data_IF_705775337531
#
_entry.id   IF_705775337531
#
_cell.length_a   1.000
_cell.length_b   1.000
_cell.length_c   1.000
_cell.angle_alpha   90.00
_cell.angle_beta   90.00
_cell.angle_gamma   90.00
#
_symmetry.space_group_name_H-M   'P 1'
#
loop_
_entity.id
_entity.type
_entity.pdbx_description
1 polymer ?
#
# COMPACT_ATOMS: atom_id res chain seq x y z
N UNK A 1 18.64 -38.71 3.42
CA UNK A 1 17.92 -38.72 2.22
C UNK A 1 18.53 -36.85 1.07
N UNK A 2 18.43 -37.40 0.08
CA UNK A 2 19.11 -36.20 -0.94
C UNK A 2 18.09 -35.06 -0.62
N UNK A 3 16.61 -35.41 -0.70
CA UNK A 3 15.69 -33.99 -0.70
C UNK A 3 16.07 -33.37 0.53
N UNK A 4 16.24 -33.77 1.68
CA UNK A 4 16.78 -32.84 2.70
C UNK A 4 17.84 -31.89 2.37
N UNK A 5 18.54 -32.13 1.55
CA UNK A 5 19.71 -30.99 1.29
C UNK A 5 19.06 -29.97 0.54
N UNK A 6 17.88 -30.03 0.10
CA UNK A 6 17.47 -29.13 -1.32
C UNK A 6 16.27 -28.10 -0.57
N UNK A 7 15.87 -29.04 1.03
CA UNK A 7 15.07 -27.93 1.91
C UNK A 7 15.84 -26.85 2.34
N UNK A 8 15.36 -25.67 2.50
CA UNK A 8 16.43 -24.25 3.16
C UNK A 8 16.36 -24.35 4.91
N UNK A 9 17.56 -24.49 5.21
CA UNK A 9 17.71 -24.07 6.85
C UNK A 9 16.35 -23.81 7.67
N UNK A 10 15.93 -22.91 7.06
CA UNK A 10 14.70 -22.46 7.81
C UNK A 10 13.54 -23.40 7.92
N UNK A 11 13.13 -24.17 6.97
CA UNK A 11 12.08 -24.62 7.23
C UNK A 11 12.19 -26.14 7.88
N UNK A 12 13.49 -26.71 7.59
CA UNK A 12 14.67 -27.83 8.06
C UNK A 12 14.63 -27.38 9.40
N UNK A 13 14.62 -26.05 10.19
CA UNK A 13 14.60 -26.25 11.70
C UNK A 13 13.15 -26.11 12.16
N UNK A 14 12.02 -25.94 11.42
CA UNK A 14 10.87 -25.60 12.04
C UNK A 14 9.98 -26.79 11.82
N UNK A 15 10.45 -28.00 11.34
CA UNK A 15 10.09 -29.27 11.20
C UNK A 15 10.99 -30.49 11.61
N UNK A 16 10.27 -31.53 12.24
CA UNK A 16 10.82 -32.78 12.41
C UNK A 16 11.88 -33.66 11.79
N UNK A 17 12.45 -34.60 11.90
CA UNK A 17 13.55 -34.63 11.11
C UNK A 17 12.87 -36.36 10.69
N UNK A 18 12.47 -36.36 9.64
CA UNK A 18 11.99 -37.88 9.19
C UNK A 18 13.12 -38.42 8.66
N UNK A 19 12.96 -39.66 8.12
CA UNK A 19 14.03 -40.51 7.43
C UNK A 19 13.00 -41.02 6.29
N UNK A 20 11.94 -41.25 6.17
CA UNK A 20 11.16 -41.16 4.99
C UNK A 20 10.59 -39.83 4.33
N UNK A 21 10.62 -40.17 3.13
CA UNK A 21 10.13 -39.01 2.40
C UNK A 21 8.80 -38.16 2.56
N UNK A 22 7.57 -39.31 2.52
CA UNK A 22 6.38 -39.48 2.83
C UNK A 22 6.33 -38.65 4.33
N UNK A 23 6.80 -38.90 5.33
CA UNK A 23 6.29 -38.62 6.47
C UNK A 23 7.13 -37.19 6.30
N UNK A 24 8.17 -36.83 5.52
CA UNK A 24 8.33 -35.59 5.50
C UNK A 24 7.94 -34.47 5.22
N UNK A 25 7.14 -34.76 3.90
CA UNK A 25 6.45 -34.22 2.92
C UNK A 25 5.31 -33.76 3.73
N UNK A 26 4.68 -34.67 4.59
CA UNK A 26 3.69 -34.90 5.12
C UNK A 26 3.46 -33.62 6.68
N UNK A 27 5.18 -34.12 6.99
CA UNK A 27 5.40 -32.85 8.45
C UNK A 27 5.17 -31.08 8.08
N UNK A 28 5.96 -31.07 6.50
CA UNK A 28 5.76 -29.77 5.81
C UNK A 28 4.43 -29.64 5.64
N UNK A 29 3.66 -30.08 5.38
CA UNK A 29 2.37 -29.77 4.29
C UNK A 29 1.60 -29.27 6.01
N UNK A 30 1.67 -30.43 7.06
CA UNK A 30 0.81 -29.90 8.61
C UNK A 30 1.65 -28.48 8.98
N UNK A 31 2.55 -28.72 9.09
CA UNK A 31 3.36 -27.24 9.69
C UNK A 31 3.15 -25.61 9.06
N UNK A 32 3.55 -25.90 8.04
CA UNK A 32 3.03 -24.88 6.80
C UNK A 32 1.45 -25.24 6.49
N UNK A 33 0.46 -25.46 6.52
CA UNK A 33 -1.15 -25.44 6.75
C UNK A 33 -1.38 -23.75 6.67
N UNK A 34 -1.37 -23.31 5.35
CA UNK A 34 -2.29 -21.46 5.51
C UNK A 34 -3.28 -22.08 6.38
N UNK A 35 -3.60 -21.79 7.55
CA UNK A 35 -4.62 -21.82 8.31
C UNK A 35 -5.96 -21.19 7.50
N UNK A 36 -7.65 -21.52 7.20
CA UNK A 36 -8.22 -20.69 7.37
C UNK A 36 -8.28 -19.33 7.71
N UNK A 37 -8.27 -19.23 8.95
CA UNK A 37 -8.26 -17.69 9.63
C UNK A 37 -7.22 -16.60 9.05
N UNK A 38 -5.80 -17.46 8.87
CA UNK A 38 -5.12 -16.66 8.47
C UNK A 38 -5.41 -16.09 6.76
N UNK A 39 -5.89 -17.45 5.75
CA UNK A 39 -6.09 -17.22 4.87
C UNK A 39 -7.60 -15.62 4.74
N UNK A 40 -8.34 -15.78 5.75
CA UNK A 40 -9.60 -14.57 5.91
C UNK A 40 -9.38 -13.38 6.26
N UNK A 41 -7.84 -13.39 7.07
CA UNK A 41 -7.33 -12.00 7.75
C UNK A 41 -6.51 -11.32 6.06
N UNK A 42 -5.97 -12.64 5.47
CA UNK A 42 -5.64 -11.82 4.18
C UNK A 42 -6.37 -11.43 3.24
N UNK A 43 -7.57 -11.86 2.96
CA UNK A 43 -8.87 -11.27 2.41
C UNK A 43 -9.83 -10.41 2.91
N UNK A 44 -9.61 -10.45 4.17
CA UNK A 44 -10.10 -8.79 4.76
C UNK A 44 -9.13 -7.87 4.86
N UNK A 45 -7.54 -8.04 4.38
CA UNK A 45 -6.68 -7.18 4.46
C UNK A 45 -6.90 -6.43 3.02
N UNK A 46 -6.98 -7.42 2.00
CA UNK A 46 -7.44 -6.94 0.70
C UNK A 46 -8.20 -6.50 0.21
N UNK A 47 -9.05 -6.73 1.16
CA UNK A 47 -10.62 -6.16 0.72
C UNK A 47 -10.59 -4.58 0.81
N UNK A 48 -10.13 -4.57 2.68
CA UNK A 48 -10.29 -3.28 3.23
C UNK A 48 -9.25 -2.20 2.42
N UNK A 49 -8.23 -3.10 1.85
CA UNK A 49 -6.76 -1.94 1.09
C UNK A 49 -7.15 -2.24 -0.80
N UNK A 50 -8.38 -2.21 -1.00
CA UNK A 50 -8.91 -2.32 -2.28
C UNK A 50 -9.53 -1.19 -2.61
N UNK A 51 -8.21 -0.52 -3.56
CA UNK A 51 -8.35 1.25 -3.94
C UNK A 51 -9.07 1.28 -5.51
N UNK A 52 -10.26 2.14 -5.55
CA UNK A 52 -10.08 2.41 -6.78
C UNK A 52 -9.00 3.46 -7.35
N UNK A 53 -8.58 2.74 -8.41
CA UNK A 53 -6.91 3.78 -9.03
C UNK A 53 -7.72 4.46 -10.65
N UNK A 54 -6.91 5.17 -10.87
CA UNK A 54 -6.95 5.72 -12.17
C UNK A 54 -7.33 4.64 -13.40
N UNK A 55 -6.34 4.07 -13.51
CA UNK A 55 -6.79 2.78 -14.23
C UNK A 55 -7.38 2.15 -14.50
N UNK A 56 -8.42 1.68 -13.20
CA UNK A 56 -9.11 0.41 -12.76
C UNK A 56 -10.52 1.25 -13.18
N UNK A 57 -11.46 0.10 -14.00
CA UNK A 57 -12.62 0.86 -14.36
C UNK A 57 -13.77 0.70 -12.79
N UNK A 58 -14.81 1.11 -12.48
CA UNK A 58 -15.38 1.13 -11.42
C UNK A 58 -16.22 -0.42 -11.33
N UNK A 59 -16.83 -1.25 -12.70
CA UNK A 59 -17.15 -2.59 -12.94
C UNK A 59 -15.94 -3.38 -12.35
N UNK A 60 -14.90 -3.04 -12.74
CA UNK A 60 -13.91 -4.26 -12.50
C UNK A 60 -13.71 -4.07 -10.72
N UNK A 61 -13.29 -3.03 -10.38
CA UNK A 61 -13.70 -2.86 -9.03
C UNK A 61 -14.70 -3.55 -7.86
N UNK A 62 -15.66 -3.41 -8.44
CA UNK A 62 -16.74 -3.92 -8.05
C UNK A 62 -17.05 -5.14 -7.91
N UNK A 63 -16.52 -5.91 -9.04
CA UNK A 63 -16.44 -7.45 -9.09
C UNK A 63 -15.42 -8.37 -8.46
N UNK A 64 -14.14 -7.56 -8.29
CA UNK A 64 -13.13 -7.95 -7.60
C UNK A 64 -13.60 -7.94 -5.81
N UNK A 65 -14.28 -7.54 -5.59
CA UNK A 65 -14.41 -6.81 -3.92
C UNK A 65 -15.62 -7.87 -4.09
N UNK A 66 -16.75 -8.26 -4.66
CA UNK A 66 -17.28 -9.89 -5.04
C UNK A 66 -17.24 -10.47 -4.60
N UNK A 67 -15.84 -11.18 -5.36
CA UNK A 67 -15.23 -11.95 -5.79
C UNK A 67 -14.46 -12.56 -4.62
N UNK A 68 -14.05 -11.61 -3.44
CA UNK A 68 -13.19 -11.17 -2.42
C UNK A 68 -14.27 -11.67 -0.79
N UNK A 69 -15.32 -11.39 -1.02
CA UNK A 69 -16.50 -11.87 -0.80
C UNK A 69 -17.20 -13.03 -0.61
N UNK A 70 -17.12 -13.40 -1.72
CA UNK A 70 -17.16 -14.96 -2.07
C UNK A 70 -16.40 -15.90 -1.59
N UNK A 71 -14.94 -15.24 -1.92
CA UNK A 71 -14.06 -16.38 -1.13
C UNK A 71 -14.27 -16.37 0.43
N UNK A 72 -14.39 -15.20 1.15
CA UNK A 72 -14.62 -14.89 2.72
C UNK A 72 -15.82 -15.61 3.05
N UNK A 73 -17.33 -15.96 2.17
CA UNK A 73 -18.01 -16.73 2.65
C UNK A 73 -17.80 -18.14 2.71
N UNK A 74 -16.85 -18.63 1.76
CA UNK A 74 -16.29 -20.29 2.00
C UNK A 74 -15.82 -20.35 3.01
N UNK A 75 -15.61 -19.46 3.84
CA UNK A 75 -14.21 -19.58 5.11
C UNK A 75 -15.53 -19.11 6.09
N UNK A 76 -16.56 -19.24 5.86
CA UNK A 76 -17.76 -18.95 6.53
C UNK A 76 -17.84 -17.31 7.68
N UNK A 77 -16.78 -16.49 6.97
CA UNK A 77 -16.86 -15.15 7.52
C UNK A 77 -17.77 -14.34 6.66
N UNK A 78 -19.06 -14.19 7.00
CA UNK A 78 -19.94 -13.35 6.69
C UNK A 78 -19.99 -11.89 6.62
N UNK A 79 -20.48 -11.20 5.67
CA UNK A 79 -20.89 -9.85 5.74
C UNK A 79 -22.13 -9.66 5.15
N UNK A 80 -22.94 -8.71 5.77
CA UNK A 80 -24.12 -7.68 5.50
C UNK A 80 -24.25 -7.31 4.17
N UNK A 81 -25.39 -7.31 3.37
CA UNK A 81 -24.83 -6.60 1.78
C UNK A 81 -25.26 -5.49 2.39
N UNK A 82 -25.72 -4.81 3.47
CA UNK A 82 -25.53 -3.39 3.45
C UNK A 82 -24.49 -2.80 4.05
N UNK A 83 -23.35 -3.73 4.86
CA UNK A 83 -22.11 -3.14 5.05
C UNK A 83 -21.29 -2.98 3.27
N UNK A 84 -21.80 -4.64 2.43
CA UNK A 84 -21.04 -4.35 1.21
C UNK A 84 -21.10 -3.13 0.37
N UNK A 85 -22.48 -2.85 0.72
CA UNK A 85 -22.92 -1.65 -0.08
C UNK A 85 -22.35 -0.11 0.14
N UNK A 86 -22.40 -0.13 1.65
CA UNK A 86 -22.20 1.21 2.00
C UNK A 86 -20.46 1.43 1.69
N UNK A 87 -19.86 -0.13 1.85
CA UNK A 87 -18.10 0.25 1.91
C UNK A 87 -17.47 -0.04 0.28
N UNK A 88 -18.44 0.24 -0.81
CA UNK A 88 -18.28 -0.04 -1.91
C UNK A 88 -18.17 0.98 -2.60
N UNK A 89 -19.45 1.79 -1.94
CA UNK A 89 -20.03 3.42 -2.28
C UNK A 89 -18.83 3.98 -1.68
N UNK A 90 -18.44 4.26 -0.58
CA UNK A 90 -17.07 4.61 0.23
C UNK A 90 -16.24 4.52 -0.78
N UNK A 91 -15.37 3.32 -1.10
CA UNK A 91 -14.36 3.36 -2.17
C UNK A 91 -14.48 4.00 -3.17
N UNK A 92 -15.62 4.48 -3.77
CA UNK A 92 -15.90 5.32 -5.45
C UNK A 92 -15.61 6.83 -5.05
N UNK A 93 -16.30 7.16 -3.56
CA UNK A 93 -16.64 8.45 -2.83
C UNK A 93 -14.95 9.41 -2.86
N UNK A 94 -14.35 8.26 -2.68
CA UNK A 94 -12.75 8.89 -1.87
C UNK A 94 -12.18 8.82 -3.49
N UNK A 95 -12.38 8.75 -5.11
CA UNK A 95 -11.87 9.05 -6.11
C UNK A 95 -12.07 10.86 -6.19
N UNK A 96 -13.47 10.91 -6.04
CA UNK A 96 -13.74 12.13 -6.46
C UNK A 96 -13.62 13.50 -5.25
N UNK A 97 -13.55 12.51 -4.05
CA UNK A 97 -12.51 13.66 -3.03
C UNK A 97 -11.25 13.99 -3.17
N UNK A 98 -10.64 12.92 -3.72
CA UNK A 98 -8.92 13.10 -3.95
C UNK A 98 -8.52 13.76 -5.13
N UNK A 99 -9.69 13.54 -6.23
CA UNK A 99 -9.49 14.79 -7.42
C UNK A 99 -9.33 16.67 -6.34
N UNK A 100 -10.23 16.75 -5.66
CA UNK A 100 -10.38 18.03 -5.04
C UNK A 100 -8.78 18.16 -4.45
N UNK A 101 -8.38 17.30 -3.82
CA UNK A 101 -7.22 17.59 -3.00
C UNK A 101 -5.90 17.75 -3.70
N UNK A 102 -5.94 17.01 -4.93
CA UNK A 102 -4.76 17.34 -5.98
C UNK A 102 -4.71 18.57 -6.85
N UNK A 103 -5.95 19.37 -6.94
CA UNK A 103 -5.83 20.38 -7.90
C UNK A 103 -5.44 21.10 -6.33
N UNK A 104 -5.23 21.20 -5.34
CA UNK A 104 -5.22 22.37 -4.37
C UNK A 104 -3.83 22.18 -4.06
N UNK A 105 -3.04 21.08 -3.94
CA UNK A 105 -1.61 20.79 -3.55
C UNK A 105 -1.15 21.42 -5.23
N UNK A 106 -1.42 21.74 -6.23
CA UNK A 106 -1.15 22.61 -7.71
C UNK A 106 -1.62 23.74 -7.34
N UNK A 107 -2.40 24.26 -6.55
CA UNK A 107 -2.57 25.99 -5.74
C UNK A 107 -1.28 26.65 -5.53
N UNK A 108 -1.59 25.74 -3.90
CA UNK A 108 -0.31 26.26 -3.35
C UNK A 108 1.11 26.46 -3.45
N UNK A 109 1.53 25.67 -4.44
CA UNK A 109 3.09 25.84 -5.42
C UNK A 109 3.00 26.82 -6.28
N UNK A 110 2.18 27.36 -6.81
CA UNK A 110 1.71 28.37 -7.59
C UNK A 110 1.69 29.69 -6.84
N UNK A 111 1.57 29.94 -5.92
CA UNK A 111 1.58 31.44 -5.06
C UNK A 111 3.04 31.40 -3.99
N UNK A 112 4.06 30.86 -3.86
CA UNK A 112 5.20 30.38 -3.39
C UNK A 112 6.52 31.38 -4.59
N UNK A 113 6.37 31.43 -5.53
CA UNK A 113 7.22 32.04 -7.30
C UNK A 113 6.83 33.35 -6.91
N UNK A 114 6.16 34.07 -6.13
CA UNK A 114 6.29 36.17 -6.37
C UNK A 114 6.94 36.64 -5.12
N UNK A 115 8.32 36.29 -4.93
CA UNK A 115 9.05 36.57 -3.92
C UNK A 115 10.37 36.78 -3.94
N UNK A 116 10.89 36.67 -4.90
CA UNK A 116 12.59 37.05 -4.73
C UNK A 116 13.04 38.03 -5.52
N UNK A 117 12.60 39.51 -5.58
CA UNK A 117 13.24 40.61 -6.10
C UNK A 117 14.78 40.90 -5.59
N UNK A 118 15.39 40.62 -6.36
CA UNK A 118 17.16 41.13 -5.55
C UNK A 118 17.16 42.33 -5.87
N UNK A 119 18.44 42.47 -4.36
CA UNK A 119 18.96 44.18 -4.40
C UNK A 119 20.73 43.51 -4.17
N UNK A 120 21.40 43.39 -5.03
CA UNK A 120 22.20 43.89 -5.73
C UNK A 120 23.49 44.03 -4.48
N UNK A 121 24.47 43.78 -4.75
CA UNK A 121 25.50 43.94 -4.29
C UNK A 121 26.97 44.91 -5.12
N UNK A 122 27.36 45.89 -4.76
CA UNK A 122 28.06 46.54 -4.97
C UNK A 122 28.83 47.42 -3.66
N UNK A 123 30.00 47.19 -2.93
CA UNK A 123 31.23 47.16 -2.97
C UNK A 123 31.45 49.07 -2.78
N UNK A 124 31.91 49.09 -1.98
CA UNK A 124 33.35 50.33 -1.81
C UNK A 124 33.38 50.72 -2.79
N UNK A 125 33.78 52.59 -2.52
CA UNK A 125 34.62 53.33 -3.20
C UNK A 125 34.66 54.94 -2.26
N UNK A 126 35.43 54.99 -1.05
CA UNK A 126 35.85 56.73 -1.09
C UNK A 126 36.44 57.26 -2.24
N UNK A 127 35.91 58.60 -2.18
CA UNK A 127 37.38 59.30 -1.86
C UNK A 127 37.01 60.78 -1.32
N UNK A 128 37.74 61.06 -0.49
CA UNK A 128 39.46 61.83 -0.56
C UNK A 128 38.60 63.33 -0.45
N UNK A 129 39.35 64.32 0.44
CA UNK A 129 39.06 65.67 1.09
C UNK A 129 39.91 66.98 0.31
N UNK A 130 39.22 67.72 0.35
CA UNK A 130 39.64 68.77 0.35
C UNK A 130 38.77 69.72 0.79
N UNK A 131 39.42 70.66 1.94
CA UNK A 131 40.24 71.77 2.27
C UNK A 131 38.96 73.24 1.72
N UNK A 132 39.04 73.81 2.81
CA UNK A 132 39.00 75.64 3.33
C UNK A 132 38.34 76.10 1.76
N UNK A 133 37.37 76.73 2.76
CA UNK A 133 37.18 78.85 2.51
C UNK A 133 36.05 79.32 3.70
#
# INVERSE_FOLDING_TARGET
>A
MYIKTKISAGIRGSIEQHENVRELLKAIDEQFVTSDKALASTLIMKFTSLKLTGIRGVREHIMEMRDIVAQLKKLEVEMSESFLVHFILNTLRLKEGRLLMEQGESAMLVTQRKGKKGKSQARYAKPKEASDK
#
